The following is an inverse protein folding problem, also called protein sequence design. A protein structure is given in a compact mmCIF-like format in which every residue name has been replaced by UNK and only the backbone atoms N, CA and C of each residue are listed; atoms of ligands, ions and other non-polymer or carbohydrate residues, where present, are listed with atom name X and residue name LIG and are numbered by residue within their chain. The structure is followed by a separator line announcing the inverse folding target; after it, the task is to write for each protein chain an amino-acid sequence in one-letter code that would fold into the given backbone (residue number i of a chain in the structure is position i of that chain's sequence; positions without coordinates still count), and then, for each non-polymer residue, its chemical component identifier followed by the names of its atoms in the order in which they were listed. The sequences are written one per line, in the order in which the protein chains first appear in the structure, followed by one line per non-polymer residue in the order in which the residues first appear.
data_IF_261809881476
#
_entry.id   IF_261809881476
#
_cell.length_a   1.000
_cell.length_b   1.000
_cell.length_c   1.000
_cell.angle_alpha   90.00
_cell.angle_beta   90.00
_cell.angle_gamma   90.00
#
_symmetry.space_group_name_H-M   'P 1'
#
loop_
_entity.id
_entity.type
_entity.pdbx_description
1 polymer ?
#
# COMPACT_ATOMS: atom_id res chain seq x y z
N UNK A 1 14.80 4.44 -30.99
CA UNK A 1 14.72 4.96 -29.86
C UNK A 1 13.53 6.03 -28.51
N UNK A 2 12.64 5.93 -29.64
CA UNK A 2 11.54 6.79 -28.90
C UNK A 2 10.18 6.70 -28.42
N UNK A 3 10.02 5.20 -28.52
CA UNK A 3 8.95 4.57 -27.51
C UNK A 3 9.61 4.34 -26.14
N UNK A 4 10.56 4.22 -25.98
CA UNK A 4 11.28 3.50 -24.44
C UNK A 4 11.68 4.37 -23.63
N UNK A 5 11.62 5.65 -24.23
CA UNK A 5 11.49 7.36 -22.97
C UNK A 5 10.30 7.85 -22.63
N UNK A 6 9.18 6.94 -22.81
CA UNK A 6 7.76 7.65 -22.94
C UNK A 6 7.22 6.60 -21.08
N UNK A 7 7.84 5.34 -21.51
CA UNK A 7 7.47 4.24 -20.49
C UNK A 7 7.95 4.66 -18.72
N UNK A 8 9.24 5.56 -18.97
CA UNK A 8 9.91 5.99 -17.76
C UNK A 8 8.87 6.94 -16.91
N UNK A 9 7.69 7.81 -17.41
CA UNK A 9 7.32 9.11 -16.85
C UNK A 9 5.51 9.06 -16.57
N UNK A 10 5.37 8.73 -15.77
CA UNK A 10 3.58 8.09 -15.11
C UNK A 10 3.60 9.80 -14.28
N UNK A 11 2.75 10.42 -14.99
CA UNK A 11 2.00 11.55 -14.32
C UNK A 11 1.60 11.58 -13.92
N UNK A 12 1.61 11.78 -12.18
CA UNK A 12 0.67 11.49 -11.10
C UNK A 12 -0.75 11.94 -11.26
N UNK A 13 -0.81 13.21 -11.97
CA UNK A 13 -2.29 13.53 -12.57
C UNK A 13 -2.98 12.46 -13.12
N UNK A 14 -2.71 11.74 -13.71
CA UNK A 14 -3.21 10.34 -14.67
C UNK A 14 -3.53 9.35 -13.49
N UNK A 15 -2.86 9.45 -11.96
CA UNK A 15 -3.22 8.64 -10.87
C UNK A 15 -4.78 8.86 -10.21
N UNK A 16 -4.95 10.30 -10.38
CA UNK A 16 -6.17 10.43 -9.86
C UNK A 16 -7.78 9.28 -9.81
N UNK A 17 -8.62 8.89 -8.76
CA UNK A 17 -9.31 8.61 -9.06
C UNK A 17 -10.44 9.16 -10.23
N UNK A 18 -10.87 8.31 -10.86
CA UNK A 18 -11.82 8.43 -12.45
C UNK A 18 -12.88 9.57 -11.72
N UNK A 19 -13.30 9.26 -10.85
CA UNK A 19 -14.33 10.18 -10.21
C UNK A 19 -14.45 11.33 -9.56
N UNK A 20 -13.31 11.73 -9.24
CA UNK A 20 -12.53 12.60 -8.41
C UNK A 20 -12.99 12.00 -7.50
N UNK A 21 -12.29 11.57 -6.62
CA UNK A 21 -12.61 10.35 -5.37
C UNK A 21 -10.75 10.96 -4.51
N UNK A 22 -10.66 11.16 -3.73
CA UNK A 22 -9.44 11.09 -2.94
C UNK A 22 -8.69 9.30 -2.26
N UNK A 23 -8.38 8.99 -2.61
CA UNK A 23 -8.21 7.57 -2.32
C UNK A 23 -7.03 7.34 -0.82
N UNK A 24 -6.66 8.20 -0.48
CA UNK A 24 -5.92 8.68 0.98
C UNK A 24 -7.13 8.75 1.77
N UNK A 25 -8.63 8.75 1.55
CA UNK A 25 -9.47 9.36 2.12
C UNK A 25 -10.30 8.08 2.25
N UNK A 26 -10.67 8.09 0.99
CA UNK A 26 -11.79 6.92 1.11
C UNK A 26 -11.47 5.50 1.63
N UNK A 27 -10.06 5.29 0.64
CA UNK A 27 -9.73 3.81 1.35
C UNK A 27 -9.16 3.41 2.90
N UNK A 28 -8.69 4.92 3.77
CA UNK A 28 -8.61 4.97 4.94
C UNK A 28 -10.09 4.63 5.86
N UNK A 29 -11.15 5.59 5.35
CA UNK A 29 -11.92 5.48 5.70
C UNK A 29 -13.02 4.31 5.70
N UNK A 30 -12.47 3.24 4.28
CA UNK A 30 -12.99 1.64 4.09
C UNK A 30 -12.45 0.95 5.40
N UNK A 31 -10.81 1.40 5.55
CA UNK A 31 -10.16 0.14 6.09
C UNK A 31 -10.19 0.46 7.69
N UNK A 32 -10.52 1.88 8.08
CA UNK A 32 -10.64 1.74 9.62
C UNK A 32 -12.80 1.63 9.81
N UNK A 33 -13.34 1.66 9.28
CA UNK A 33 -14.92 1.83 9.06
C UNK A 33 -15.54 2.74 9.77
N UNK A 34 -15.02 3.94 9.23
CA UNK A 34 -15.30 5.26 9.87
C UNK A 34 -15.37 6.14 8.48
N UNK A 35 -16.57 6.76 8.77
CA UNK A 35 -17.32 7.03 7.25
C UNK A 35 -16.68 8.55 7.49
N UNK A 36 -16.79 9.16 6.29
CA UNK A 36 -15.99 10.71 6.02
C UNK A 36 -17.32 11.71 6.28
N UNK A 37 -18.47 11.26 6.28
CA UNK A 37 -19.42 12.17 6.81
C UNK A 37 -19.36 12.19 8.37
N UNK A 38 -18.55 11.50 9.36
CA UNK A 38 -18.57 11.70 11.18
C UNK A 38 -17.22 12.05 10.53
N UNK A 39 -17.19 13.77 9.93
CA UNK A 39 -15.74 14.38 9.44
C UNK A 39 -15.06 14.44 11.13
N UNK A 40 -15.39 15.33 12.24
CA UNK A 40 -14.69 15.03 13.54
C UNK A 40 -14.19 13.67 13.58
N UNK A 41 -14.69 12.95 13.96
CA UNK A 41 -14.37 11.15 13.97
C UNK A 41 -13.27 10.62 13.39
N UNK A 42 -13.04 11.24 12.38
CA UNK A 42 -12.39 10.79 10.94
C UNK A 42 -10.93 11.99 11.01
N UNK A 43 -10.92 13.13 11.69
CA UNK A 43 -9.88 13.88 11.42
C UNK A 43 -9.36 13.57 12.98
N UNK A 44 -9.89 13.19 14.38
CA UNK A 44 -9.30 12.77 15.25
C UNK A 44 -8.90 11.03 15.21
N UNK A 45 -9.42 10.03 13.98
CA UNK A 45 -8.55 8.91 13.59
C UNK A 45 -7.22 9.30 13.06
N UNK A 46 -7.09 10.31 12.04
CA UNK A 46 -6.45 10.48 11.42
C UNK A 46 -5.02 11.24 12.33
N UNK A 47 -4.99 12.05 13.41
CA UNK A 47 -4.55 12.69 13.70
C UNK A 47 -3.39 11.60 14.84
N UNK A 48 -4.67 10.58 15.90
CA UNK A 48 -4.02 9.25 16.60
C UNK A 48 -3.32 9.21 16.00
N UNK A 49 -3.09 8.41 14.41
CA UNK A 49 -2.67 7.44 13.67
C UNK A 49 -0.97 8.67 13.59
N UNK A 50 -0.81 9.43 12.93
CA UNK A 50 -0.03 10.50 12.87
C UNK A 50 1.00 10.38 14.27
N UNK A 51 0.34 10.82 15.41
CA UNK A 51 0.86 10.89 16.59
C UNK A 51 1.63 9.62 16.91
N UNK A 52 1.02 8.11 16.37
CA UNK A 52 1.34 7.06 16.72
C UNK A 52 2.23 6.94 15.96
N UNK A 53 1.94 6.96 14.35
CA UNK A 53 3.54 6.84 14.02
C UNK A 53 4.93 7.32 14.34
N UNK A 54 4.83 8.87 14.23
CA UNK A 54 5.84 9.22 15.05
C UNK A 54 6.52 8.92 16.74
N UNK A 55 5.66 8.60 17.49
CA UNK A 55 5.91 7.59 18.41
C UNK A 55 7.10 6.59 18.13
N UNK A 56 6.09 5.66 17.05
CA UNK A 56 6.78 4.49 16.47
C UNK A 56 8.35 4.88 16.31
N UNK A 57 8.15 5.73 15.34
CA UNK A 57 9.45 5.92 14.67
C UNK A 57 10.36 6.42 15.57
N UNK A 58 10.08 7.15 16.80
CA UNK A 58 11.20 7.43 17.93
C UNK A 58 11.63 6.08 18.91
N UNK A 59 10.47 5.08 19.64
CA UNK A 59 10.49 4.17 19.93
C UNK A 59 11.39 3.18 19.27
N UNK A 60 11.39 2.99 17.81
CA UNK A 60 12.37 2.50 17.23
C UNK A 60 13.39 2.94 16.49
N UNK A 61 13.79 4.28 16.87
CA UNK A 61 14.75 4.98 16.34
C UNK A 61 15.26 4.71 15.02
N UNK A 62 14.02 5.13 14.10
CA UNK A 62 14.39 5.55 12.90
C UNK A 62 13.62 7.33 12.63
N UNK A 63 14.24 8.24 13.57
CA UNK A 63 14.02 9.49 13.46
C UNK A 63 15.28 9.91 12.54
N UNK A 64 16.22 9.21 12.30
CA UNK A 64 17.81 9.55 11.73
C UNK A 64 18.07 8.65 10.29
N UNK A 65 17.15 8.02 9.90
CA UNK A 65 17.16 6.70 9.22
C UNK A 65 17.70 7.34 7.97
N UNK A 66 18.86 7.92 7.52
CA UNK A 66 19.80 8.84 6.87
C UNK A 66 21.26 7.93 6.84
N UNK A 67 21.21 7.57 8.28
CA UNK A 67 22.81 7.31 8.02
C UNK A 67 23.05 5.38 8.53
N UNK A 68 22.10 4.92 8.50
CA UNK A 68 21.60 3.24 8.95
C UNK A 68 21.51 2.62 7.40
N UNK A 69 20.98 3.30 6.31
CA UNK A 69 20.64 2.31 5.24
C UNK A 69 21.95 2.09 4.39
N UNK A 70 22.97 2.61 4.58
CA UNK A 70 23.82 2.85 3.66
C UNK A 70 25.26 1.88 4.28
N UNK A 71 24.74 1.29 5.73
CA UNK A 71 25.30 0.28 6.36
C UNK A 71 24.82 -0.99 6.48
N UNK A 72 24.00 -1.35 5.93
CA UNK A 72 22.86 -2.24 5.86
C UNK A 72 24.08 -3.67 4.83
N UNK A 73 25.13 -2.96 4.35
CA UNK A 73 26.25 -3.78 3.74
C UNK A 73 27.79 -4.69 4.84
N UNK A 74 27.43 -3.87 6.38
CA UNK A 74 28.18 -4.29 7.78
C UNK A 74 27.04 -5.18 8.70
N UNK A 75 25.75 -4.68 8.76
CA UNK A 75 25.00 -4.88 9.68
C UNK A 75 24.41 -6.10 9.70
N UNK A 76 24.77 -7.16 8.86
CA UNK A 76 24.47 -9.03 9.37
C UNK A 76 24.99 -9.72 10.29
N UNK A 77 24.35 -10.48 11.14
CA UNK A 77 23.75 -11.24 10.99
C UNK A 77 22.66 -12.12 11.64
N UNK A 78 22.38 -11.03 12.96
CA UNK A 78 21.89 -11.66 14.13
C UNK A 78 20.85 -11.52 14.87
N UNK A 79 20.37 -10.14 14.43
CA UNK A 79 18.88 -9.91 15.03
C UNK A 79 17.69 -9.42 13.78
N UNK A 80 16.32 -9.79 14.42
CA UNK A 80 15.12 -9.93 13.91
C UNK A 80 15.49 -8.61 12.75
N UNK A 81 15.60 -7.60 13.11
CA UNK A 81 15.63 -6.11 12.50
C UNK A 81 16.71 -6.25 11.33
N UNK A 82 17.78 -6.38 11.82
CA UNK A 82 19.00 -6.42 10.58
C UNK A 82 18.62 -7.68 9.32
N UNK A 83 17.99 -8.90 9.69
CA UNK A 83 17.43 -9.90 8.55
C UNK A 83 16.47 -9.16 8.43
N UNK A 84 15.25 -8.39 8.72
CA UNK A 84 14.08 -8.43 7.74
C UNK A 84 14.63 -6.71 6.81
N UNK A 85 15.55 -6.12 7.21
CA UNK A 85 15.69 -4.62 6.43
C UNK A 85 16.40 -4.93 5.56
N UNK A 86 17.58 -6.08 5.46
CA UNK A 86 18.18 -6.58 4.77
C UNK A 86 17.24 -7.12 3.39
N UNK A 87 16.36 -7.99 3.38
CA UNK A 87 15.19 -8.45 2.87
C UNK A 87 14.29 -7.33 2.15
N UNK A 88 13.94 -6.37 3.10
CA UNK A 88 13.61 -4.86 2.64
C UNK A 88 14.14 -4.33 1.19
N UNK A 89 15.35 -4.11 1.38
CA UNK A 89 16.39 -3.22 1.10
C UNK A 89 16.33 -3.89 -0.34
N UNK A 90 16.59 -5.45 -0.42
CA UNK A 90 16.77 -6.38 -1.83
C UNK A 90 15.17 -5.96 -2.48
N UNK A 91 14.66 -6.19 -1.75
CA UNK A 91 12.99 -5.66 -2.82
C UNK A 91 12.69 -4.67 -2.74
N UNK A 92 13.10 -3.52 -2.42
CA UNK A 92 13.12 -2.32 -2.46
C UNK A 92 13.47 -1.73 -4.02
N UNK A 93 15.00 -2.36 -3.89
CA UNK A 93 16.00 -1.56 -5.05
C UNK A 93 15.39 -2.48 -6.31
N UNK A 94 14.50 -3.47 -6.79
CA UNK A 94 13.45 -4.15 -7.77
C UNK A 94 12.39 -3.17 -7.89
N UNK A 95 12.02 -2.77 -6.92
CA UNK A 95 10.41 -2.55 -6.86
C UNK A 95 10.16 -1.26 -7.93
N UNK A 96 9.44 -1.51 -9.00
CA UNK A 96 9.12 -0.66 -10.18
C UNK A 96 9.74 -0.13 -10.50
N UNK A 97 11.22 -0.79 -10.77
CA UNK A 97 12.61 -0.67 -11.19
C UNK A 97 12.08 0.00 -12.65
N UNK A 98 11.25 0.26 -13.97
CA UNK A 98 11.11 0.56 -15.10
C UNK A 98 10.58 2.47 -14.63
N UNK A 99 10.04 2.79 -13.92
CA UNK A 99 9.67 3.65 -13.43
C UNK A 99 10.61 4.89 -12.30
N UNK A 100 11.22 6.03 -12.99
CA UNK A 100 12.25 6.56 -12.35
C UNK A 100 12.00 7.09 -11.19
N UNK A 101 10.78 7.55 -10.78
CA UNK A 101 10.48 7.61 -9.61
C UNK A 101 10.54 6.71 -8.00
N UNK A 102 10.71 5.40 -8.48
CA UNK A 102 11.18 4.41 -7.77
C UNK A 102 12.51 4.03 -7.53
N UNK A 103 13.42 4.52 -8.52
CA UNK A 103 14.84 4.51 -8.17
C UNK A 103 15.49 5.47 -7.75
N UNK A 104 15.04 6.67 -7.11
CA UNK A 104 15.44 7.35 -6.12
C UNK A 104 15.30 7.16 -4.54
N UNK A 105 16.55 7.74 -4.26
CA UNK A 105 16.83 7.65 -3.12
C UNK A 105 16.04 7.86 -2.09
N UNK A 106 15.11 8.77 -1.96
CA UNK A 106 14.14 9.39 -1.23
C UNK A 106 13.01 8.69 -1.23
N UNK A 107 12.75 7.96 -2.31
CA UNK A 107 11.66 7.21 -2.41
C UNK A 107 11.81 5.40 -2.04
N UNK A 108 12.87 5.38 -2.21
CA UNK A 108 13.41 4.09 -1.46
C UNK A 108 13.94 3.92 -0.04
N UNK A 109 13.94 4.79 0.22
CA UNK A 109 14.20 5.63 1.87
C UNK A 109 12.76 5.17 2.16
N UNK A 110 12.09 6.08 2.06
CA UNK A 110 10.71 6.12 1.93
C UNK A 110 10.19 4.59 2.17
N UNK A 111 10.23 3.52 1.54
CA UNK A 111 9.45 2.69 1.23
C UNK A 111 10.15 1.79 2.85
N UNK A 112 11.44 1.72 2.32
CA UNK A 112 12.10 0.98 3.45
C UNK A 112 11.61 1.37 4.94
N UNK A 113 11.56 2.78 5.00
CA UNK A 113 11.04 3.19 6.60
C UNK A 113 9.81 2.57 7.04
N UNK A 114 8.53 2.67 6.33
CA UNK A 114 7.17 2.47 6.24
C UNK A 114 7.17 0.75 6.40
N UNK A 115 8.28 0.51 5.46
CA UNK A 115 7.93 -1.83 5.42
C UNK A 115 9.04 -1.86 7.13
N UNK A 116 9.83 -1.26 6.85
CA UNK A 116 10.60 -1.96 8.41
C UNK A 116 9.74 -1.86 9.84
N UNK A 117 9.31 -0.43 9.55
CA UNK A 117 8.21 0.23 11.03
C UNK A 117 7.13 -0.76 10.68
N UNK A 118 6.33 -1.44 10.10
CA UNK A 118 5.20 -2.06 9.82
C UNK A 118 5.62 -3.66 10.87
N UNK A 119 7.02 -4.31 9.90
CA UNK A 119 7.00 -5.67 10.52
C UNK A 119 7.75 -5.67 11.81
N UNK A 120 8.55 -4.54 12.58
CA UNK A 120 8.96 -4.81 13.61
C UNK A 120 8.02 -4.49 14.33
N UNK A 121 7.34 -3.51 14.54
CA UNK A 121 5.95 -3.30 15.70
C UNK A 121 4.79 -4.27 15.54
N UNK A 122 4.69 -4.72 14.30
CA UNK A 122 4.09 -6.30 14.14
C UNK A 122 4.52 -7.29 14.50
N UNK A 123 5.84 -7.49 14.70
CA UNK A 123 6.74 -8.38 15.04
C UNK A 123 6.77 -9.49 13.96
N UNK A 124 6.50 -9.78 13.02
CA UNK A 124 6.20 -10.16 12.01
C UNK A 124 6.94 -10.31 10.41
N UNK A 125 7.34 -11.08 10.22
CA UNK A 125 8.40 -11.11 9.11
C UNK A 125 7.99 -10.74 7.99
N UNK A 126 9.19 -9.76 7.14
CA UNK A 126 8.73 -9.28 5.64
C UNK A 126 8.81 -10.21 4.86
N UNK A 127 7.60 -10.29 3.79
CA UNK A 127 7.03 -11.48 3.04
C UNK A 127 7.35 -10.39 1.64
N UNK A 128 7.93 -10.62 0.66
CA UNK A 128 8.35 -10.90 -0.72
C UNK A 128 7.28 -10.58 -1.25
N UNK A 129 6.89 -9.42 -1.67
CA UNK A 129 5.42 -8.45 -2.44
C UNK A 129 4.89 -7.48 -1.29
N UNK A 130 4.80 -7.19 -0.47
CA UNK A 130 4.98 -6.19 0.30
C UNK A 130 5.33 -4.95 -0.06
N UNK A 131 6.43 -4.43 -1.01
CA UNK A 131 7.16 -3.63 -1.63
C UNK A 131 6.23 -3.32 -2.92
N UNK A 132 5.22 -4.43 -3.10
CA UNK A 132 4.73 -4.10 -4.34
C UNK A 132 3.13 -3.98 -3.87
N UNK A 133 2.84 -3.68 -3.12
CA UNK A 133 1.68 -3.46 -2.04
C UNK A 133 1.78 -1.64 -1.44
N UNK A 134 2.89 -1.59 -1.16
CA UNK A 134 3.17 -0.34 -0.53
C UNK A 134 3.41 0.63 -1.59
N UNK A 135 4.54 0.04 -2.59
CA UNK A 135 4.92 1.15 -3.69
C UNK A 135 3.25 1.73 -4.59
N UNK A 136 1.87 0.79 -4.68
CA UNK A 136 1.04 0.58 -5.30
C UNK A 136 -0.12 1.96 -4.23
N UNK A 137 0.69 1.58 -2.89
CA UNK A 137 -0.76 2.79 -2.15
C UNK A 137 0.40 3.85 -1.90
N UNK A 138 1.68 3.89 -2.12
CA UNK A 138 2.46 5.46 -2.29
C UNK A 138 1.98 6.33 -3.53
N UNK A 139 1.59 5.39 -5.09
CA UNK A 139 1.44 5.87 -5.65
C UNK A 139 0.13 6.79 -5.56
N UNK A 140 -0.79 5.92 -4.89
CA UNK A 140 -2.18 6.50 -4.96
C UNK A 140 -2.28 7.44 -4.19
N UNK A 141 -1.55 7.57 -3.20
CA UNK A 141 -1.49 9.33 -2.15
C UNK A 141 -1.00 10.09 -2.95
N UNK A 142 0.13 9.89 -4.00
CA UNK A 142 0.83 10.67 -4.62
C UNK A 142 -0.37 11.52 -5.26
N UNK A 143 -1.31 10.45 -6.49
CA UNK A 143 -2.16 11.05 -7.34
C UNK A 143 -3.27 11.86 -6.55
N UNK A 144 -3.34 11.68 -5.54
CA UNK A 144 -4.16 12.33 -4.51
C UNK A 144 -3.28 13.79 -4.29
N UNK A 145 -2.57 14.04 -3.58
CA UNK A 145 -1.64 14.94 -3.78
C UNK A 145 -1.42 15.90 -5.11
N UNK A 146 -1.27 15.04 -6.37
CA UNK A 146 -1.03 16.07 -7.57
C UNK A 146 -3.00 16.60 -7.86
N UNK A 147 -3.65 16.13 -7.45
CA UNK A 147 -4.70 16.25 -8.17
C UNK A 147 -5.39 17.62 -7.18
N UNK A 148 -4.81 17.63 -5.73
CA UNK A 148 -5.18 18.54 -4.94
C UNK A 148 -3.69 19.69 -4.99
N UNK A 149 -3.06 19.97 -5.72
CA UNK A 149 -1.75 20.82 -6.16
C UNK A 149 -2.33 21.35 -7.29
N UNK A 150 -2.98 20.81 -8.69
CA UNK A 150 -3.69 20.95 -9.09
C UNK A 150 -4.85 21.79 -9.11
N UNK A 151 -5.72 21.70 -8.61
CA UNK A 151 -6.50 22.47 -8.27
C UNK A 151 -6.31 23.73 -7.49
N UNK A 152 -5.27 23.77 -6.53
CA UNK A 152 -4.95 25.28 -5.62
C UNK A 152 -4.16 26.25 -7.06
N UNK A 153 -3.49 25.59 -7.32
CA UNK A 153 -2.91 26.28 -8.97
C UNK A 153 -3.79 27.04 -9.53
N UNK A 154 -5.06 26.24 -9.95
CA UNK A 154 -6.16 27.17 -10.40
C UNK A 154 -6.78 27.80 -9.51
N UNK A 155 -6.93 28.24 -8.36
CA UNK A 155 -7.35 28.99 -7.50
C UNK A 155 -9.04 27.69 -6.89
N UNK A 156 -8.83 26.74 -6.99
CA UNK A 156 -10.09 26.01 -6.74
C UNK A 156 -9.70 24.82 -5.63
N UNK A 157 -10.96 24.85 -5.23
CA UNK A 157 -10.92 23.62 -3.77
C UNK A 157 -11.72 22.40 -4.40
N UNK A 158 -11.22 21.24 -3.88
CA UNK A 158 -12.00 20.11 -3.91
C UNK A 158 -13.29 20.40 -4.18
N UNK A 159 -14.53 19.99 -5.37
CA UNK A 159 -15.47 20.24 -4.95
C UNK A 159 -16.45 19.29 -3.96
N UNK A 160 -15.89 17.95 -3.90
CA UNK A 160 -16.73 16.95 -2.90
C UNK A 160 -16.52 16.72 -1.43
N UNK A 161 -15.00 17.57 -1.29
CA UNK A 161 -14.48 17.54 0.45
C UNK A 161 -14.71 18.32 0.57
N UNK A 162 -15.13 19.04 2.11
CA UNK A 162 -14.42 20.15 2.89
C UNK A 162 -13.29 19.89 3.62
N UNK A 163 -13.35 21.46 4.14
CA UNK A 163 -11.88 21.63 3.54
C UNK A 163 -11.20 21.12 5.23
N UNK A 164 -11.61 20.64 5.79
CA UNK A 164 -11.39 19.99 7.33
C UNK A 164 -10.62 18.77 6.52
N UNK A 165 -11.31 17.64 6.10
CA UNK A 165 -10.97 16.39 5.74
C UNK A 165 -9.27 16.90 4.61
N UNK A 166 -9.63 18.21 3.40
CA UNK A 166 -8.47 18.15 2.67
C UNK A 166 -7.05 18.72 3.09
N UNK A 167 -7.26 19.23 4.29
CA UNK A 167 -6.29 19.57 5.54
C UNK A 167 -5.60 18.41 5.73
N UNK A 168 -5.85 17.07 5.63
CA UNK A 168 -5.49 15.91 5.96
C UNK A 168 -4.68 15.29 4.71
N UNK A 169 -5.24 15.56 3.78
CA UNK A 169 -4.28 15.17 2.37
C UNK A 169 -2.64 16.04 2.27
N UNK A 170 -1.90 16.04 2.83
CA UNK A 170 -0.55 16.70 2.91
C UNK A 170 0.68 15.90 3.42
N UNK A 171 1.49 16.08 2.07
CA UNK A 171 3.04 15.57 1.94
C UNK A 171 3.78 15.61 3.19
N UNK A 172 3.52 16.36 3.81
CA UNK A 172 4.19 16.23 5.61
C UNK A 172 3.70 14.75 6.22
N UNK A 173 2.34 14.10 6.16
CA UNK A 173 1.84 13.10 6.77
C UNK A 173 1.62 11.87 5.93
N UNK A 174 2.11 12.26 4.55
CA UNK A 174 2.09 10.15 3.99
C UNK A 174 2.83 9.11 4.52
N UNK A 175 3.99 9.48 5.24
CA UNK A 175 4.41 8.33 5.89
C UNK A 175 3.75 7.60 7.12
N UNK A 176 2.90 8.54 7.77
CA UNK A 176 1.42 7.99 8.72
C UNK A 176 0.42 7.19 7.54
N UNK A 177 -0.28 8.32 6.60
CA UNK A 177 -1.15 7.83 5.71
C UNK A 177 -1.06 6.60 5.16
N UNK A 178 0.26 6.16 4.51
CA UNK A 178 0.89 5.26 3.76
C UNK A 178 1.03 3.80 4.74
N UNK A 179 1.60 4.21 5.99
CA UNK A 179 1.69 2.95 7.11
C UNK A 179 0.12 2.56 7.46
N UNK A 180 -0.59 3.68 8.05
CA UNK A 180 -2.00 3.19 8.27
C UNK A 180 -2.48 2.68 6.80
N UNK A 181 -2.74 3.19 5.18
CA UNK A 181 -3.48 2.01 4.57
C UNK A 181 -2.84 0.83 4.60
N UNK A 182 -1.64 0.81 4.67
CA UNK A 182 -0.68 -0.21 4.37
C UNK A 182 -0.94 -0.90 5.50
N UNK A 183 -1.46 -1.01 6.85
CA UNK A 183 -1.65 -1.61 8.01
C UNK A 183 -3.03 -2.22 7.67
N UNK A 184 -3.77 -1.37 7.06
CA UNK A 184 -5.31 -1.76 7.13
C UNK A 184 -5.19 -3.09 5.70
N UNK A 185 -4.58 -3.26 4.84
CA UNK A 185 -4.36 -4.03 3.23
C UNK A 185 -3.71 -5.29 4.35
N UNK A 186 -2.65 -5.53 5.02
CA UNK A 186 -2.26 -6.53 5.95
C UNK A 186 -3.30 -7.12 6.80
N UNK A 187 -3.89 -6.49 7.50
CA UNK A 187 -4.86 -7.22 8.35
C UNK A 187 -6.30 -8.00 7.25
N UNK A 188 -6.43 -7.72 5.88
CA UNK A 188 -7.49 -8.14 5.18
C UNK A 188 -6.70 -9.31 4.13
N UNK A 189 -5.44 -9.17 4.33
CA UNK A 189 -4.49 -10.61 3.40
C UNK A 189 -3.60 -11.32 4.60
N UNK A 190 -4.31 -11.81 5.51
CA UNK A 190 -3.92 -12.80 6.13
C UNK A 190 -3.11 -14.15 5.49
N UNK A 191 -4.30 -14.56 4.52
CA UNK A 191 -3.58 -15.93 3.76
C UNK A 191 -2.56 -15.30 3.11
N UNK A 192 -2.42 -14.31 2.41
CA UNK A 192 -1.23 -14.13 1.31
C UNK A 192 0.19 -13.38 2.35
N UNK A 193 -0.36 -13.21 3.45
CA UNK A 193 1.27 -12.41 4.10
C UNK A 193 1.53 -12.21 5.68
N UNK A 194 0.68 -13.33 6.39
CA UNK A 194 0.71 -13.92 7.77
C UNK A 194 1.88 -14.50 8.21
N UNK A 195 2.69 -14.07 8.71
CA UNK A 195 3.79 -15.49 9.33
C UNK A 195 3.38 -16.82 9.70
N UNK A 196 3.59 -18.28 9.57
CA UNK A 196 3.75 -19.36 10.12
C UNK A 196 3.50 -19.59 11.69
N UNK A 197 2.49 -19.58 11.84
CA UNK A 197 2.44 -19.73 13.12
C UNK A 197 2.38 -20.85 13.26
N UNK A 198 3.59 -21.32 13.69
CA UNK A 198 4.13 -22.56 14.63
C UNK A 198 4.51 -23.81 13.29
N UNK A 199 5.00 -23.41 11.99
CA UNK A 199 5.58 -24.62 11.07
C UNK A 199 5.00 -25.47 10.74
N UNK A 200 3.38 -25.11 10.89
CA UNK A 200 2.75 -26.02 10.16
C UNK A 200 2.38 -26.39 9.02
N UNK A 201 3.22 -25.42 7.64
CA UNK A 201 2.64 -25.56 6.07
C UNK A 201 2.01 -24.97 5.79
N UNK A 202 0.68 -24.61 6.79
CA UNK A 202 -0.55 -23.94 6.78
C UNK A 202 -0.55 -22.68 5.49
N UNK A 203 0.52 -22.00 5.43
CA UNK A 203 0.29 -20.49 5.24
C UNK A 203 -0.04 -21.01 3.09
N UNK A 204 0.87 -22.01 2.68
CA UNK A 204 0.59 -21.81 1.50
C UNK A 204 -0.65 -22.68 0.87
N UNK A 205 -0.97 -23.49 2.16
CA UNK A 205 -2.29 -24.24 1.82
C UNK A 205 -4.06 -23.36 1.25
N UNK A 206 -3.88 -22.63 2.29
CA UNK A 206 -5.25 -21.94 2.23
C UNK A 206 -5.29 -20.93 1.07
N UNK A 207 -3.91 -20.14 0.25
CA UNK A 207 -4.05 -19.87 -0.37
C UNK A 207 -3.72 -20.71 -1.95
N UNK A 208 -3.39 -21.58 -2.00
CA UNK A 208 -3.00 -22.93 -2.93
C UNK A 208 -4.85 -22.99 -2.95
N UNK A 209 -5.45 -23.32 -2.06
CA UNK A 209 -6.97 -24.02 -2.00
C UNK A 209 -7.43 -23.04 -2.43
N UNK A 210 -7.51 -21.96 -2.14
CA UNK A 210 -8.63 -20.73 -2.79
C UNK A 210 -8.04 -20.92 -4.74
N UNK A 211 -7.11 -20.76 -4.75
CA UNK A 211 -6.89 -21.05 -6.50
C UNK A 211 -6.87 -23.00 -7.32
N UNK A 212 -6.86 -23.61 -6.07
CA UNK A 212 -7.57 -24.53 -6.91
C UNK A 212 -9.12 -24.10 -6.83
N UNK A 213 -9.47 -23.82 -6.01
CA UNK A 213 -11.64 -23.49 -5.99
C UNK A 213 -11.54 -22.34 -7.04
N UNK A 214 -10.74 -21.55 -7.72
CA UNK A 214 -11.10 -21.11 -8.52
C UNK A 214 -10.86 -21.90 -10.12
N UNK A 215 -9.98 -22.71 -10.16
CA UNK A 215 -10.02 -23.65 -11.35
C UNK A 215 -10.92 -24.53 -11.23
N UNK A 216 -11.28 -25.37 -9.87
CA UNK A 216 -11.92 -26.60 -9.99
C UNK A 216 -13.48 -26.45 -9.71
N UNK A 217 -13.87 -25.19 -9.47
CA UNK A 217 -15.35 -24.78 -8.85
C UNK A 217 -15.73 -23.60 -10.00
N UNK A 218 -15.11 -22.48 -9.86
CA UNK A 218 -15.60 -21.15 -10.24
C UNK A 218 -14.97 -21.39 -11.95
N UNK A 219 -13.98 -21.71 -12.76
CA UNK A 219 -13.77 -21.75 -13.92
C UNK A 219 -14.59 -22.76 -14.76
N UNK A 220 -14.86 -24.18 -14.17
CA UNK A 220 -15.72 -24.98 -14.45
C UNK A 220 -17.24 -24.81 -14.34
N UNK A 221 -17.28 -23.70 -13.50
CA UNK A 221 -19.08 -23.27 -13.34
C UNK A 221 -19.59 -21.97 -14.54
N UNK A 222 -18.35 -21.62 -14.79
CA UNK A 222 -18.47 -20.04 -15.79
C UNK A 222 -17.93 -20.30 -17.22
N UNK A 223 -17.24 -21.51 -16.97
CA UNK A 223 -16.56 -21.58 -18.32
C UNK A 223 -16.08 -23.05 -18.61
N UNK A 224 -17.24 -23.95 -18.69
CA UNK A 224 -16.25 -25.67 -18.54
C UNK A 224 -15.21 -26.39 -19.75
N UNK A 225 -15.50 -25.69 -20.88
CA UNK A 225 -14.59 -25.96 -21.98
C UNK A 225 -13.07 -25.83 -21.71
N UNK A 226 -13.04 -24.18 -21.32
CA UNK A 226 -11.28 -23.84 -20.92
C UNK A 226 -11.14 -24.41 -19.49
N UNK A 227 -12.12 -25.14 -18.15
CA UNK A 227 -11.47 -25.64 -17.65
C UNK A 227 -10.63 -27.15 -17.56
N UNK A 228 -11.65 -27.41 -18.84
CA UNK A 228 -11.44 -28.91 -19.43
C UNK A 228 -10.01 -28.71 -19.77
N UNK A 229 -9.65 -27.66 -20.48
CA UNK A 229 -8.57 -27.96 -21.37
C UNK A 229 -7.34 -27.02 -20.62
N UNK A 230 -7.39 -26.50 -19.11
CA UNK A 230 -6.49 -26.35 -18.66
C UNK A 230 -6.31 -27.41 -17.35
N UNK A 231 -7.34 -28.30 -17.19
CA UNK A 231 -6.83 -29.63 -16.49
C UNK A 231 -6.51 -30.79 -17.71
N UNK A 232 -6.52 -30.28 -18.80
CA UNK A 232 -5.60 -31.59 -19.63
C UNK A 232 -4.72 -30.93 -19.92
N UNK A 233 -4.01 -30.09 -19.74
CA UNK A 233 -2.33 -28.79 -19.42
C UNK A 233 -1.97 -29.68 -18.84
N UNK A 234 -2.51 -30.70 -17.52
CA UNK A 234 -1.97 -30.81 -15.85
C UNK A 234 -1.24 -30.05 -15.50
N UNK A 235 -1.67 -28.23 -15.79
CA UNK A 235 -0.68 -27.24 -15.20
C UNK A 235 -1.60 -26.59 -13.93
N UNK A 236 -0.74 -26.96 -12.47
CA UNK A 236 -1.40 -26.24 -11.35
C UNK A 236 -1.63 -24.98 -11.29
N UNK A 237 -2.84 -24.56 -10.65
CA UNK A 237 -3.44 -22.99 -10.82
C UNK A 237 -2.24 -22.50 -10.17
N UNK A 238 -1.65 -22.81 -9.18
CA UNK A 238 -0.61 -22.08 -8.14
C UNK A 238 0.40 -21.44 -9.35
N UNK A 239 1.04 -22.40 -10.62
CA UNK A 239 1.94 -21.82 -11.77
C UNK A 239 1.31 -20.50 -12.34
N UNK A 240 0.34 -20.14 -12.40
CA UNK A 240 -0.11 -19.30 -13.48
C UNK A 240 -1.51 -18.06 -12.46
N UNK A 241 -1.84 -18.31 -11.22
CA UNK A 241 -2.70 -17.45 -10.75
C UNK A 241 -1.80 -16.72 -9.60
N UNK A 242 -1.02 -17.70 -9.06
CA UNK A 242 -0.38 -17.09 -7.25
C UNK A 242 -0.49 -15.78 -7.40
N UNK A 243 1.05 -15.43 -8.55
CA UNK A 243 1.71 -14.14 -8.95
C UNK A 243 0.54 -12.80 -8.66
N UNK A 244 -0.76 -13.50 -9.58
CA UNK A 244 -1.79 -12.40 -9.70
C UNK A 244 -2.64 -12.37 -8.53
N UNK A 245 -2.59 -13.67 -7.66
CA UNK A 245 -3.49 -13.06 -6.49
C UNK A 245 -2.68 -12.34 -5.13
N UNK A 246 -1.57 -12.98 -5.02
CA UNK A 246 -0.49 -12.52 -4.57
C UNK A 246 -0.05 -10.60 -4.76
N UNK A 247 -0.35 -10.81 -5.47
CA UNK A 247 0.32 -9.18 -5.66
C UNK A 247 -0.98 -8.33 -6.09
N UNK A 248 -1.86 -8.88 -6.00
CA UNK A 248 -3.29 -8.34 -6.18
C UNK A 248 -3.28 -7.47 -7.71
N UNK A 249 -3.07 -8.18 -8.42
CA UNK A 249 -2.52 -7.51 -9.87
C UNK A 249 -1.68 -6.47 -10.36
N UNK A 250 -1.33 -6.39 -9.81
CA UNK A 250 -0.52 -4.94 -9.32
C UNK A 250 0.91 -4.98 -10.21
N UNK A 251 1.13 -6.23 -11.34
CA UNK A 251 2.36 -6.69 -12.12
C UNK A 251 1.55 -6.71 -13.50
N UNK A 252 0.43 -7.42 -13.41
CA UNK A 252 -0.38 -7.59 -14.54
C UNK A 252 -1.25 -6.56 -15.17
N UNK A 253 -1.09 -5.63 -14.61
CA UNK A 253 -2.07 -4.31 -15.10
C UNK A 253 -0.99 -2.78 -15.41
N UNK A 254 -1.20 -2.02 -15.56
CA UNK A 254 -0.51 -0.59 -15.67
C UNK A 254 -1.17 0.05 -14.16
N UNK A 255 -0.21 1.13 -14.01
CA UNK A 255 -0.30 1.57 -12.72
C UNK A 255 -1.50 2.12 -12.10
N UNK A 256 -2.63 2.77 -13.56
CA UNK A 256 -3.83 3.32 -13.50
C UNK A 256 -5.19 2.29 -13.08
N UNK A 257 -4.72 1.14 -13.82
CA UNK A 257 -5.71 0.51 -14.41
C UNK A 257 -5.85 -0.37 -12.68
N UNK A 258 -4.17 -0.34 -12.18
CA UNK A 258 -4.57 -1.42 -10.82
C UNK A 258 -5.15 -0.61 -9.42
N UNK A 259 -5.08 1.08 -9.86
CA UNK A 259 -5.34 1.89 -8.40
C UNK A 259 -6.93 1.44 -9.16
N UNK A 260 -7.83 1.50 -10.17
CA UNK A 260 -9.11 1.23 -10.43
C UNK A 260 -9.98 -0.06 -9.74
N UNK A 261 -8.97 -1.10 -9.74
CA UNK A 261 -9.10 -2.34 -9.90
C UNK A 261 -9.27 -2.48 -7.73
N UNK A 262 -8.03 -1.80 -7.57
CA UNK A 262 -8.08 -1.61 -5.97
C UNK A 262 -8.90 -0.78 -5.45
N UNK A 263 -9.47 0.59 -5.83
CA UNK A 263 -10.96 0.92 -5.77
C UNK A 263 -11.85 0.17 -5.41
N UNK A 264 -11.88 -1.08 -6.15
CA UNK A 264 -13.22 -2.03 -6.65
C UNK A 264 -12.58 -2.93 -5.53
N UNK A 265 -11.60 -2.99 -5.15
CA UNK A 265 -11.07 -4.33 -4.03
C UNK A 265 -11.32 -4.04 -2.50
N UNK A 266 -10.45 -2.96 -2.33
CA UNK A 266 -10.56 -1.75 -0.82
C UNK A 266 -12.30 -1.45 -0.89
N UNK A 267 -12.75 -0.73 -1.64
CA UNK A 267 -14.15 -0.58 -0.93
C UNK A 267 -15.18 -1.11 -1.09
N UNK A 268 -15.11 -1.67 -1.66
CA UNK A 268 -15.93 -2.75 -1.94
C UNK A 268 -16.52 -4.30 -1.57
N UNK A 269 -15.26 -4.68 -0.38
CA UNK A 269 -15.31 -5.68 0.44
C UNK A 269 -14.59 -6.37 -0.36
N UNK A 270 -13.95 -6.66 -1.81
CA UNK A 270 -13.10 -7.44 -2.60
C UNK A 270 -12.25 -8.34 -2.30
N UNK A 271 -11.08 -7.78 -1.15
CA UNK A 271 -10.13 -8.11 -0.67
C UNK A 271 -10.35 -9.30 0.47
N UNK A 272 -11.56 -9.61 0.80
CA UNK A 272 -11.76 -10.54 1.57
C UNK A 272 -11.87 -11.91 0.74
N UNK A 273 -11.08 -12.46 0.43
CA UNK A 273 -10.97 -13.33 -0.50
C UNK A 273 -10.76 -14.73 0.80
N UNK A 274 -12.15 -15.45 1.43
CA UNK A 274 -11.94 -16.56 1.74
C UNK A 274 -12.74 -17.25 1.61
N UNK A 275 -12.19 -18.39 0.77
CA UNK A 275 -12.54 -19.47 -0.14
C UNK A 275 -13.62 -19.05 -1.35
N UNK A 276 -13.32 -18.01 -1.69
CA UNK A 276 -14.26 -17.60 -3.69
C UNK A 276 -15.00 -17.11 -3.31
N UNK A 277 -15.18 -15.81 -2.15
CA UNK A 277 -16.29 -14.73 -2.20
C UNK A 277 -15.72 -13.28 -2.21
N UNK A 278 -14.39 -13.04 -2.39
CA UNK A 278 -14.05 -11.78 -2.63
C UNK A 278 -14.11 -11.25 -4.62
N UNK A 279 -13.34 -10.60 -4.93
CA UNK A 279 -14.01 -10.22 -6.21
C UNK A 279 -12.31 -10.77 -7.12
N UNK A 280 -11.47 -10.67 -6.16
CA UNK A 280 -10.38 -11.70 -6.89
C UNK A 280 -10.58 -12.80 -7.29
N UNK A 281 -10.92 -13.76 -7.18
CA UNK A 281 -10.85 -15.18 -7.51
C UNK A 281 -12.10 -14.95 -8.51
N UNK A 282 -12.68 -13.72 -9.15
CA UNK A 282 -13.50 -13.83 -10.41
C UNK A 282 -13.05 -12.91 -11.28
N UNK A 283 -12.18 -12.02 -10.58
CA UNK A 283 -11.22 -11.34 -11.69
C UNK A 283 -10.27 -12.73 -12.06
N UNK A 284 -10.20 -13.51 -11.39
CA UNK A 284 -8.99 -15.00 -12.12
C UNK A 284 -9.55 -14.97 -12.70
N UNK A 285 -11.20 -15.21 -13.23
CA UNK A 285 -11.95 -16.06 -14.23
C UNK A 285 -12.01 -15.23 -15.34
N UNK A 286 -12.30 -13.93 -15.08
CA UNK A 286 -12.19 -12.94 -15.93
C UNK A 286 -10.70 -12.79 -16.78
N UNK A 287 -9.44 -12.97 -15.95
CA UNK A 287 -8.47 -13.06 -16.82
C UNK A 287 -8.17 -14.19 -17.73
N UNK A 288 -8.69 -15.43 -17.18
CA UNK A 288 -8.54 -16.62 -17.80
C UNK A 288 -9.65 -16.76 -19.07
N UNK A 289 -10.48 -16.05 -18.82
CA UNK A 289 -11.44 -15.82 -19.98
C UNK A 289 -11.33 -14.86 -21.15
N UNK A 290 -10.50 -14.19 -21.02
CA UNK A 290 -9.75 -12.83 -21.46
C UNK A 290 -9.06 -13.32 -22.84
N UNK A 291 -8.50 -14.62 -22.24
CA UNK A 291 -6.99 -15.19 -23.38
C UNK A 291 -7.83 -16.25 -23.60
N UNK A 292 -9.11 -16.58 -23.03
CA UNK A 292 -9.96 -18.29 -24.22
C UNK A 292 -9.71 -18.46 -25.41
N UNK A 293 -10.15 -17.45 -26.24
CA UNK A 293 -10.25 -17.44 -27.93
C UNK A 293 -8.44 -17.97 -28.00
N UNK A 294 -7.40 -17.12 -27.45
CA UNK A 294 -6.09 -18.05 -27.89
C UNK A 294 -5.66 -19.12 -27.44
N UNK A 295 -6.25 -19.74 -26.38
CA UNK A 295 -6.12 -21.33 -25.50
C UNK A 295 -6.46 -22.32 -26.31
N UNK A 296 -7.61 -21.89 -26.79
CA UNK A 296 -8.39 -23.11 -27.02
C UNK A 296 -8.20 -23.58 -28.97
N UNK A 297 -8.42 -22.10 -29.80
CA UNK A 297 -8.47 -22.49 -31.07
C UNK A 297 -6.50 -22.56 -31.64
N UNK A 298 -5.95 -22.50 -30.83
CA UNK A 298 -4.50 -22.01 -31.39
C UNK A 298 -3.52 -23.03 -30.61
N UNK A 299 -4.19 -23.86 -29.92
CA UNK A 299 -3.25 -25.01 -29.32
C UNK A 299 -4.16 -26.25 -29.32
N UNK A 300 -2.96 -27.42 -29.99
CA UNK A 300 -3.18 -28.55 -29.98
C UNK A 300 -3.34 -29.06 -29.14
N UNK A 301 -4.55 -30.06 -28.28
CA UNK A 301 -4.47 -30.09 -26.84
C UNK A 301 -3.23 -31.49 -27.02
N UNK A 302 -3.72 -32.21 -28.49
CA UNK A 302 -2.81 -33.62 -28.70
C UNK A 302 -0.88 -33.60 -28.44
N UNK A 303 -0.60 -32.09 -28.33
CA UNK A 303 1.04 -31.42 -29.04
C UNK A 303 1.02 -30.68 -27.11
N UNK A 304 2.18 -31.50 -26.82
CA UNK A 304 2.67 -31.19 -25.64
C UNK A 304 3.00 -29.69 -25.71
N UNK A 305 3.96 -29.57 -26.77
CA UNK A 305 4.68 -28.24 -27.16
C UNK A 305 3.56 -26.98 -27.40
N UNK A 306 2.53 -27.40 -27.65
CA UNK A 306 1.51 -26.33 -27.59
C UNK A 306 0.67 -26.16 -26.43
N UNK A 307 0.79 -27.30 -25.67
CA UNK A 307 0.08 -27.23 -24.21
C UNK A 307 0.89 -26.33 -23.34
N UNK A 308 2.38 -25.85 -23.35
CA UNK A 308 3.52 -25.46 -22.71
C UNK A 308 3.05 -23.91 -23.64
N UNK A 309 3.23 -23.83 -24.81
CA UNK A 309 2.52 -22.36 -25.36
C UNK A 309 1.22 -21.83 -24.59
N UNK A 310 0.34 -22.47 -24.74
CA UNK A 310 -0.84 -21.79 -23.99
C UNK A 310 -0.82 -21.31 -22.48
N UNK A 311 0.07 -22.08 -21.78
CA UNK A 311 0.53 -21.87 -20.68
C UNK A 311 1.69 -20.23 -20.49
N UNK A 312 2.70 -20.17 -21.45
CA UNK A 312 3.43 -18.87 -21.86
C UNK A 312 2.42 -17.76 -22.28
N UNK A 313 1.48 -17.99 -22.64
CA UNK A 313 0.36 -17.18 -22.89
C UNK A 313 0.20 -16.43 -21.56
N UNK A 314 -0.62 -17.46 -20.73
CA UNK A 314 -1.47 -17.21 -19.70
C UNK A 314 -0.33 -15.92 -18.70
N UNK A 315 1.19 -16.86 -18.74
CA UNK A 315 2.41 -16.36 -18.13
C UNK A 315 3.13 -14.74 -18.49
N UNK A 316 2.52 -14.77 -19.76
CA UNK A 316 3.14 -13.31 -20.60
C UNK A 316 1.63 -12.87 -20.90
N UNK A 317 0.93 -12.36 -19.78
CA UNK A 317 -0.81 -11.49 -19.83
C UNK A 317 -0.78 -10.69 -21.05
N UNK A 318 -1.77 -10.58 -21.99
CA UNK A 318 -1.68 -9.24 -22.61
C UNK A 318 -2.10 -7.78 -22.27
N UNK A 319 -2.09 -6.68 -22.63
CA UNK A 319 -2.81 -5.96 -21.88
C UNK A 319 -4.01 -6.25 -22.33
N UNK A 320 -4.81 -5.40 -21.63
CA UNK A 320 -6.08 -5.83 -21.12
C UNK A 320 -6.34 -4.21 -21.20
N UNK A 321 -7.75 -3.82 -22.76
CA UNK A 321 -7.65 -2.66 -23.10
C UNK A 321 -8.73 -1.53 -21.69
N UNK A 322 -10.08 -2.46 -21.62
CA UNK A 322 -10.86 -1.99 -21.02
C UNK A 322 -10.74 -2.45 -19.33
N UNK A 323 -10.18 -2.49 -18.57
CA UNK A 323 -10.35 -2.87 -16.96
C UNK A 323 -11.45 -2.94 -16.53
N UNK A 324 -12.34 -1.58 -17.25
CA UNK A 324 -13.97 -0.99 -16.11
C UNK A 324 -14.88 -1.98 -16.91
N UNK A 325 -14.79 -2.58 -17.80
CA UNK A 325 -15.39 -4.18 -18.46
C UNK A 325 -15.18 -5.35 -17.69
N UNK A 326 -13.68 -5.47 -17.83
CA UNK A 326 -13.15 -7.00 -16.92
C UNK A 326 -13.75 -6.68 -15.43
N UNK A 327 -13.55 -5.78 -15.13
CA UNK A 327 -13.81 -5.59 -13.23
C UNK A 327 -15.58 -5.59 -13.22
N UNK A 328 -16.10 -5.41 -14.26
CA UNK A 328 -17.99 -5.22 -14.10
C UNK A 328 -18.33 -6.94 -14.23
N UNK A 329 -18.07 -7.43 -15.63
CA UNK A 329 -17.68 -8.87 -15.48
C UNK A 329 -17.29 -9.79 -14.43
N UNK A 330 -16.41 -9.25 -13.61
CA UNK A 330 -16.17 -10.32 -12.59
C UNK A 330 -17.21 -10.17 -11.41
N UNK A 331 -17.74 -8.58 -10.81
CA UNK A 331 -19.10 -8.35 -9.89
C UNK A 331 -20.12 -9.48 -10.64
N UNK A 332 -20.39 -9.52 -11.59
CA UNK A 332 -21.47 -10.03 -12.16
C UNK A 332 -21.45 -11.39 -12.27
N UNK A 333 -20.07 -12.39 -12.51
CA UNK A 333 -20.15 -13.47 -12.09
C UNK A 333 -20.19 -13.96 -10.67
N UNK A 334 -19.56 -12.89 -9.77
CA UNK A 334 -19.75 -12.94 -8.02
C UNK A 334 -21.14 -12.83 -7.64
N UNK A 335 -22.19 -12.06 -8.44
CA UNK A 335 -23.40 -11.92 -7.82
C UNK A 335 -24.05 -13.03 -8.31
N UNK A 336 -23.63 -13.90 -10.00
CA UNK A 336 -24.50 -15.08 -10.31
C UNK A 336 -24.27 -16.17 -9.38
N UNK A 337 -22.89 -16.03 -9.29
CA UNK A 337 -22.56 -17.50 -8.12
C UNK A 337 -23.45 -17.46 -6.79
N UNK A 338 -22.85 -16.28 -6.20
CA UNK A 338 -24.17 -15.59 -5.00
C UNK A 338 -25.27 -16.38 -4.86
N UNK A 339 -26.22 -16.12 -5.66
CA UNK A 339 -27.26 -16.48 -6.07
C UNK A 339 -27.19 -17.70 -6.41
N UNK A 340 -26.45 -18.31 -6.85
CA UNK A 340 -27.28 -19.74 -7.23
C UNK A 340 -26.52 -20.91 -5.77
N UNK A 341 -25.59 -20.39 -5.16
CA UNK A 341 -25.04 -20.85 -3.96
C UNK A 341 -25.35 -20.15 -2.80
N UNK A 342 -26.29 -20.05 -2.25
CA UNK A 342 -27.20 -18.95 -1.02
C UNK A 342 -26.21 -19.72 0.43
N UNK A 343 -26.40 -20.78 0.40
CA UNK A 343 -25.86 -21.61 1.70
C UNK A 343 -24.56 -21.09 1.70
N UNK A 344 -23.66 -21.03 1.13
CA UNK A 344 -22.23 -20.68 0.93
C UNK A 344 -21.98 -19.57 1.34
N UNK A 345 -22.58 -18.26 0.39
CA UNK A 345 -22.92 -16.95 1.32
C UNK A 345 -22.77 -16.40 2.50
N UNK A 346 -24.25 -17.29 2.72
CA UNK A 346 -24.23 -17.14 4.43
C UNK A 346 -23.19 -17.83 5.45
N UNK A 347 -22.50 -18.99 5.14
CA UNK A 347 -21.11 -19.42 5.88
C UNK A 347 -20.42 -18.61 5.84
N UNK A 348 -20.24 -17.52 4.83
CA UNK A 348 -19.19 -16.67 4.61
C UNK A 348 -19.48 -15.30 5.59
N UNK A 349 -20.98 -14.55 5.68
CA UNK A 349 -21.39 -13.96 6.22
C UNK A 349 -20.92 -14.32 7.67
N UNK A 350 -21.49 -15.46 7.93
CA UNK A 350 -21.08 -15.65 9.73
C UNK A 350 -19.59 -16.00 10.29
N UNK A 351 -19.10 -16.45 9.11
CA UNK A 351 -17.14 -16.38 9.10
C UNK A 351 -16.85 -14.54 9.24
N UNK A 352 -17.67 -13.64 8.56
CA UNK A 352 -17.03 -12.34 8.79
C UNK A 352 -17.29 -11.47 9.98
N UNK A 353 -19.00 -11.90 10.63
CA UNK A 353 -19.53 -11.14 11.94
C UNK A 353 -18.23 -12.03 12.45
N UNK A 354 -18.01 -13.74 12.76
CA UNK A 354 -17.05 -13.69 13.83
C UNK A 354 -15.63 -12.89 13.94
N UNK A 355 -15.34 -13.15 12.79
CA UNK A 355 -13.99 -12.09 13.03
C UNK A 355 -13.70 -11.11 13.08
N UNK A 356 -14.46 -10.24 12.63
CA UNK A 356 -15.16 -8.70 12.98
C UNK A 356 -15.15 -8.36 14.25
N UNK A 357 -16.05 -9.63 15.35
CA UNK A 357 -16.30 -9.28 16.86
C UNK A 357 -14.88 -9.81 17.21
N UNK A 358 -13.58 -10.94 16.87
CA UNK A 358 -12.75 -11.14 17.43
C UNK A 358 -12.11 -9.85 17.53
N UNK A 359 -11.65 -9.85 16.06
CA UNK A 359 -10.90 -7.86 15.53
C UNK A 359 -11.50 -6.87 17.12
N UNK A 360 -12.33 -6.43 17.13
CA UNK A 360 -12.99 -5.39 17.66
C UNK A 360 -12.40 -6.02 19.53
N UNK A 361 -12.66 -7.28 19.85
CA UNK A 361 -12.52 -7.48 21.05
C UNK A 361 -10.56 -7.55 21.63
N UNK A 362 -9.96 -7.69 20.33
CA UNK A 362 -8.56 -7.82 20.27
C UNK A 362 -8.06 -6.04 20.57
N UNK A 363 -8.77 -5.60 19.83
CA UNK A 363 -8.68 -3.82 19.58
C UNK A 363 -9.03 -3.02 20.70
N UNK A 364 -10.41 -4.16 21.68
CA UNK A 364 -10.56 -3.37 22.77
C UNK A 364 -9.59 -3.67 23.87
N UNK A 365 -9.47 -4.86 23.81
CA UNK A 365 -7.65 -5.61 24.38
C UNK A 365 -6.66 -4.52 24.67
N UNK A 366 -6.36 -3.94 23.27
CA UNK A 366 -5.47 -3.41 23.23
C UNK A 366 -5.32 -1.76 23.33
N UNK A 367 -6.81 -1.29 24.20
CA UNK A 367 -7.81 -0.29 24.61
C UNK A 367 -7.40 -0.35 26.13
N UNK A 368 -6.89 -1.37 27.12
CA UNK A 368 -6.21 -1.10 28.26
C UNK A 368 -4.74 -1.03 28.77
N UNK A 369 -4.54 0.35 28.82
CA UNK A 369 -3.45 1.09 29.03
C UNK A 369 -2.80 -0.42 29.30
N UNK A 370 -0.76 -0.17 29.08
CA UNK A 370 -0.09 -1.69 29.34
C UNK A 370 0.03 -1.29 30.73
N UNK A 371 -0.88 -2.16 31.59
CA UNK A 371 -0.19 -2.68 33.07
C UNK A 371 0.57 -3.07 32.76
N UNK A 372 2.09 -2.43 33.83
CA UNK A 372 2.81 -3.10 33.89
C UNK A 372 3.30 -4.52 33.38
N UNK A 373 4.21 -4.72 32.08
CA UNK A 373 5.76 -5.39 32.70
C UNK A 373 6.60 -5.15 31.46
N UNK A 374 7.32 -3.72 31.28
CA UNK A 374 8.62 -4.31 30.78
C UNK A 374 9.22 -2.24 31.56
N UNK A 375 8.54 -2.20 32.61
CA UNK A 375 9.65 -1.40 33.57
C UNK A 375 10.39 -2.50 34.16
N UNK A 376 11.72 -1.88 34.07
CA UNK A 376 13.04 -2.26 34.66
C UNK A 376 14.39 -2.22 34.44
N UNK A 377 14.32 -1.11 33.92
CA UNK A 377 15.97 -0.98 33.79
C UNK A 377 16.19 0.68 33.44
N UNK A 378 16.12 1.88 34.10
CA UNK A 378 17.03 3.36 34.25
C UNK A 378 16.51 3.61 35.50
N UNK A 379 16.88 2.91 36.70
CA UNK A 379 16.80 3.63 37.90
C UNK A 379 18.44 4.26 38.10
N UNK A 380 19.32 5.11 37.46
CA UNK A 380 19.89 5.85 38.08
C UNK A 380 20.12 6.78 37.56
N UNK A 381 20.44 7.97 38.57
CA UNK A 381 21.30 9.71 37.99
C UNK A 381 19.98 11.11 38.17
N UNK A 382 19.62 11.06 38.93
CA UNK A 382 19.70 12.52 39.14
C UNK A 382 19.67 13.43 37.97
N UNK A 383 19.12 14.51 37.96
CA UNK A 383 18.87 15.88 38.13
C UNK A 383 17.91 16.51 37.90
N UNK A 384 17.55 17.64 38.89
CA UNK A 384 16.04 17.88 39.25
C UNK A 384 15.25 19.16 38.31
N UNK A 385 13.49 18.86 38.02
CA UNK A 385 12.60 19.41 37.46
C UNK A 385 12.56 20.77 37.99
N UNK A 386 12.88 21.92 37.81
CA UNK A 386 12.49 23.54 37.91
C UNK A 386 12.37 24.07 37.38
N UNK A 387 10.97 24.47 37.00
CA UNK A 387 10.04 25.85 36.85
C UNK A 387 9.77 26.36 35.01
N UNK A 388 8.51 26.76 34.56
CA UNK A 388 8.17 27.61 34.98
C UNK A 388 7.13 27.73 33.43
N UNK A 389 5.95 27.46 34.26
CA UNK A 389 5.12 29.21 34.21
C UNK A 389 4.07 29.52 32.98
N UNK A 390 2.93 29.29 33.31
CA UNK A 390 1.85 29.89 31.93
C UNK A 390 2.33 31.11 31.73
N UNK A 391 2.55 32.02 30.55
CA UNK A 391 2.00 33.28 30.06
C UNK A 391 1.16 33.01 29.38
N UNK A 392 -0.05 33.79 29.42
CA UNK A 392 -1.09 33.96 28.49
C UNK A 392 -0.61 35.47 27.77
N UNK A 393 -0.17 35.15 26.34
CA UNK A 393 -0.50 36.39 25.78
C UNK A 393 -0.46 35.59 23.78
N UNK A 394 -1.26 35.34 23.29
CA UNK A 394 -0.96 34.97 21.59
C UNK A 394 -1.63 36.35 20.77
N UNK A 395 -0.68 37.41 19.69
CA UNK A 395 -1.36 37.62 18.91
C UNK A 395 -1.82 36.62 17.54
N UNK A 396 -2.79 36.97 17.37
CA UNK A 396 -2.86 36.52 16.56
C UNK A 396 -2.67 35.42 15.16
N UNK A 397 -2.60 34.06 14.92
CA UNK A 397 -2.10 33.18 14.10
C UNK A 397 -2.28 33.38 12.58
N UNK A 398 -0.85 33.50 12.05
CA UNK A 398 -0.87 33.40 10.48
C UNK A 398 -1.48 32.29 10.01
N UNK A 399 -1.77 32.72 8.76
CA UNK A 399 -2.39 31.18 8.26
C UNK A 399 -1.36 30.42 7.46
N UNK A 400 -1.43 29.62 7.92
CA UNK A 400 -0.72 28.18 6.91
C UNK A 400 -0.02 28.53 5.50
N UNK A 401 -0.65 29.24 5.38
CA UNK A 401 0.08 30.24 3.47
C UNK A 401 1.04 30.98 3.57
N UNK A 402 1.55 31.55 4.37
CA UNK A 402 2.58 31.92 4.77
C UNK A 402 3.62 31.54 4.70
N UNK A 403 3.79 30.51 5.31
CA UNK A 403 5.25 29.72 5.30
C UNK A 403 5.24 29.17 3.75
N UNK A 404 4.49 28.85 2.86
CA UNK A 404 5.17 29.18 1.01
C UNK A 404 5.83 29.65 0.92
N UNK A 405 5.69 31.67 1.40
CA UNK A 405 6.20 32.33 0.59
C UNK A 405 8.07 32.24 0.81
N UNK A 406 7.91 32.47 2.25
CA UNK A 406 9.41 32.54 2.64
C UNK A 406 10.28 31.24 1.62
N UNK A 407 9.96 30.27 1.58
CA UNK A 407 10.39 29.06 1.07
C UNK A 407 10.92 29.68 -0.56
N UNK A 408 11.00 30.75 -1.09
CA UNK A 408 10.84 31.21 -2.11
C UNK A 408 11.76 32.33 -2.82
N UNK A 409 12.48 32.84 -1.61
CA UNK A 409 12.84 34.11 -1.63
C UNK A 409 14.06 33.98 -1.92
N UNK A 410 15.24 33.18 -1.36
CA UNK A 410 16.15 32.41 -0.70
C UNK A 410 17.39 32.39 -2.26
N UNK A 411 16.89 32.52 -3.31
CA UNK A 411 18.07 32.53 -4.32
C UNK A 411 18.65 33.05 -5.23
N UNK A 412 19.50 34.60 -4.80
CA UNK A 412 20.23 35.96 -5.70
C UNK A 412 21.69 35.57 -5.17
N UNK A 413 22.30 35.46 -5.96
CA UNK A 413 23.77 35.49 -6.80
C UNK A 413 24.96 36.10 -5.92
N UNK A 414 25.61 35.34 -5.99
CA UNK A 414 26.95 35.96 -6.26
C UNK A 414 28.41 35.82 -5.13
N UNK A 415 29.91 34.92 -5.80
CA UNK A 415 31.02 35.23 -5.64
C UNK A 415 31.67 34.72 -4.22
N UNK A 416 32.58 33.94 -4.38
CA UNK A 416 33.56 33.75 -3.30
C UNK A 416 34.88 34.83 -3.69
N UNK A 417 36.28 34.69 -2.59
CA UNK A 417 36.46 34.15 -1.33
C UNK A 417 37.16 34.88 -0.23
N UNK A 418 37.28 34.31 0.78
CA UNK A 418 38.41 34.76 1.77
C UNK A 418 38.17 34.42 3.42
N UNK A 419 38.91 33.82 3.93
CA UNK A 419 39.33 33.53 5.35
C UNK A 419 38.20 33.97 6.29
N UNK A 420 38.56 32.75 7.30
CA UNK A 420 38.91 32.93 8.83
C UNK A 420 37.67 33.13 10.03
N UNK A 421 37.64 32.66 11.21
CA UNK A 421 37.15 32.84 12.23
C UNK A 421 35.72 32.94 13.15
N UNK A 422 35.43 31.27 13.45
CA UNK A 422 34.80 31.16 14.70
C UNK A 422 33.36 31.78 15.29
N UNK A 423 32.23 31.25 15.77
CA UNK A 423 31.81 30.62 16.72
C UNK A 423 30.27 30.73 16.59
N UNK A 424 30.00 29.56 17.15
CA UNK A 424 28.45 29.30 18.10
C UNK A 424 26.83 30.35 17.66
N UNK A 425 26.13 30.03 16.82
CA UNK A 425 24.80 29.56 17.61
C UNK A 425 24.19 28.27 16.60
N UNK A 426 23.91 27.49 17.61
CA UNK A 426 22.89 26.21 17.41
C UNK A 426 21.68 26.78 17.49
N UNK A 427 21.38 27.19 16.39
CA UNK A 427 19.70 27.06 16.35
C UNK A 427 19.07 25.77 15.78
N UNK A 428 17.74 25.09 16.64
CA UNK A 428 16.94 23.95 16.93
C UNK A 428 16.46 23.49 15.21
N UNK A 429 16.67 22.40 14.66
CA UNK A 429 16.59 21.66 14.21
C UNK A 429 15.23 21.44 14.05
N UNK A 430 14.28 21.99 13.07
CA UNK A 430 12.97 21.46 12.88
C UNK A 430 12.86 20.88 11.44
N UNK A 431 12.66 19.39 11.46
CA UNK A 431 12.17 18.35 10.45
C UNK A 431 12.32 19.02 9.06
N UNK A 432 13.77 18.24 9.12
CA UNK A 432 14.03 17.96 7.53
C UNK A 432 13.93 16.35 6.89
N UNK A 433 12.89 15.84 7.41
CA UNK A 433 12.34 14.24 7.42
C UNK A 433 11.26 14.23 6.56
N UNK A 434 11.20 15.05 5.52
CA UNK A 434 9.38 14.94 4.65
C UNK A 434 10.06 14.34 3.71
N UNK A 435 9.30 13.65 2.81
CA UNK A 435 9.38 13.26 1.30
C UNK A 435 9.32 14.88 0.94
N UNK A 436 10.87 14.94 0.05
CA UNK A 436 11.17 16.90 -0.76
C UNK A 436 10.10 16.82 -1.68
N UNK A 437 9.50 17.83 -1.56
CA UNK A 437 8.82 18.17 -2.74
C UNK A 437 9.16 18.62 -3.97
N UNK A 438 10.50 18.35 -3.82
CA UNK A 438 11.46 18.55 -5.45
C UNK A 438 11.49 17.08 -5.90
N UNK A 439 11.36 15.92 -5.35
CA UNK A 439 10.77 14.26 -5.67
C UNK A 439 9.39 14.58 -6.61
N UNK A 440 8.59 15.12 -5.71
CA UNK A 440 7.22 15.18 -6.56
C UNK A 440 7.03 16.11 -8.05
N UNK A 441 8.26 16.96 -8.39
CA UNK A 441 8.05 18.31 -9.53
C UNK A 441 9.36 17.44 -9.98
N UNK A 442 9.90 16.30 -10.26
CA UNK A 442 10.84 15.67 -10.63
C UNK A 442 9.37 14.49 -11.65
N UNK A 443 8.92 14.47 -11.08
CA UNK A 443 7.12 13.10 -11.61
C UNK A 443 6.04 14.07 -12.45
N UNK A 444 6.27 15.90 -12.03
CA UNK A 444 5.32 16.28 -12.78
C UNK A 444 6.27 17.00 -14.11
N UNK A 445 7.36 16.92 -14.39
CA UNK A 445 8.59 16.90 -15.70
C UNK A 445 8.78 16.07 -16.52
#
# INVERSE_FOLDING_TARGET
MSQQSQKSKISPLTLRHPKGELRTLTWKSWLHNVALSQTEDFVRLCESERKKYSELKKAHGLQDFEVRCLQAKKCARSSFRGETLHRIYIDVLRTRGELEFFRLESTRRFLLEVLLLWCITNKTEYTQGMNDILATITMAILGDYALLKALHQKGKTHPRYPRQLLQLVIPAHMGSDALSIFSGFMLKLPAMFSPDRKGQGQKDDTLIECLRFVQSRLLKEFDSELWEFLEKCGAPPELYMLKWVRLLFSREFELPQVLMVWDELVMKGGIDSRLGFGLVEYLCVCLLRFVRYELLNYVNIDDESSLVEALRRILRFPSVPDIQSLVNQAKELRSKFLTKYPTLAMQNERKKVGASESQQRKAMKTRKLPSRSAFDFISDSSVPVTLFKEDRDTPESPSAFEFLREAQTGAGQRNAPTEKHSSSHQTQGEAKNAFDFADFDIMNK
#
